data_IF_179782773522
#
_entry.id   IF_179782773522
#
_cell.length_a   1.000
_cell.length_b   1.000
_cell.length_c   1.000
_cell.angle_alpha   90.00
_cell.angle_beta   90.00
_cell.angle_gamma   90.00
#
_symmetry.space_group_name_H-M   'P 1'
#
loop_
_entity.id
_entity.type
_entity.pdbx_description
1 polymer ?
#
# COMPACT_ATOMS: atom_id res chain seq x y z
N UNK A 1 1.88 14.03 -8.52
CA UNK A 1 2.41 12.42 -8.71
C UNK A 1 0.89 11.66 -8.48
N UNK A 2 0.63 10.68 -9.44
CA UNK A 2 -0.17 9.39 -8.69
C UNK A 2 0.29 8.52 -8.06
N UNK A 3 -0.48 8.33 -6.77
CA UNK A 3 0.09 7.12 -6.25
C UNK A 3 -1.12 6.18 -6.07
N UNK A 4 -0.27 5.71 -5.51
CA UNK A 4 -1.20 4.20 -5.35
C UNK A 4 -0.88 3.42 -3.74
N UNK A 5 -2.15 3.68 -3.02
CA UNK A 5 -2.18 3.08 -1.80
C UNK A 5 -2.35 1.72 -1.75
N UNK A 6 -1.68 0.90 -0.71
CA UNK A 6 -1.99 -0.62 -0.61
C UNK A 6 -2.23 -0.46 1.27
N UNK A 7 -3.02 -0.78 1.92
CA UNK A 7 -2.93 -1.71 2.99
C UNK A 7 -3.02 -3.12 3.11
N UNK A 8 -1.93 -3.78 3.68
CA UNK A 8 -2.13 -4.62 3.51
C UNK A 8 -2.47 -5.86 4.86
N UNK A 9 -4.13 -6.82 4.23
CA UNK A 9 -3.87 -7.30 4.76
C UNK A 9 -3.81 -8.81 4.88
N UNK A 10 -4.39 -10.05 5.51
CA UNK A 10 -3.74 -11.19 5.61
C UNK A 10 -4.41 -12.28 4.18
N UNK A 11 -5.71 -11.55 4.35
CA UNK A 11 -6.74 -12.70 3.18
C UNK A 11 -6.89 -11.37 2.34
N UNK A 12 -7.07 -10.05 2.38
CA UNK A 12 -6.86 -9.06 1.33
C UNK A 12 -6.75 -7.66 1.66
N UNK A 13 -6.02 -7.35 0.62
CA UNK A 13 -5.33 -6.08 0.23
C UNK A 13 -6.17 -4.90 0.07
N UNK A 14 -6.25 -3.85 0.47
CA UNK A 14 -7.03 -2.68 0.29
C UNK A 14 -6.27 -1.55 -0.46
N UNK A 15 -6.87 -1.48 -1.59
CA UNK A 15 -6.48 -0.40 -2.40
C UNK A 15 -6.84 0.50 -2.71
N UNK A 16 -6.03 2.09 -2.77
CA UNK A 16 -6.81 2.46 -3.07
C UNK A 16 -5.80 4.40 -3.59
N UNK A 17 -6.46 4.89 -4.60
CA UNK A 17 -5.72 5.82 -5.25
C UNK A 17 -5.35 7.31 -4.57
N UNK A 18 -4.62 7.72 -4.74
CA UNK A 18 -4.61 9.64 -4.93
C UNK A 18 -3.92 10.09 -6.19
N UNK A 19 -4.37 11.36 -5.96
CA UNK A 19 -4.30 12.03 -6.97
C UNK A 19 -2.67 13.22 -6.83
N UNK A 20 -2.58 14.33 -7.78
CA UNK A 20 -1.72 15.04 -7.74
C UNK A 20 -0.60 15.22 -6.54
N UNK A 21 -1.46 15.39 -5.74
CA UNK A 21 -1.03 15.74 -4.51
C UNK A 21 -0.90 15.18 -3.71
N UNK A 22 -0.87 13.76 -3.44
CA UNK A 22 -1.38 12.32 -2.68
C UNK A 22 -1.85 13.02 -0.86
N UNK A 23 -2.84 14.14 -1.37
CA UNK A 23 -3.58 14.44 -0.21
C UNK A 23 -4.37 13.43 0.73
N UNK A 24 -5.06 13.11 -0.35
CA UNK A 24 -6.50 12.28 -0.08
C UNK A 24 -6.45 10.87 -0.81
N UNK A 25 -6.71 9.74 -0.71
CA UNK A 25 -6.76 8.49 -1.22
C UNK A 25 -8.23 8.12 -1.29
N UNK A 26 -8.51 8.04 -2.71
CA UNK A 26 -9.82 7.28 -2.85
C UNK A 26 -9.54 5.60 -2.83
N UNK A 27 -10.46 4.94 -1.82
CA UNK A 27 -10.64 4.04 -1.95
C UNK A 27 -11.23 3.45 -3.15
N UNK A 28 -10.52 2.27 -4.18
CA UNK A 28 -10.91 1.53 -5.40
C UNK A 28 -11.72 0.03 -5.08
N UNK A 29 -10.83 -0.71 -4.77
CA UNK A 29 -11.21 -2.08 -4.00
C UNK A 29 -10.38 -2.82 -3.82
N UNK A 30 -10.40 -4.10 -2.77
CA UNK A 30 -10.14 -4.83 -2.36
C UNK A 30 -9.67 -6.09 -3.28
N UNK A 31 -8.91 -6.40 -3.11
CA UNK A 31 -7.88 -7.79 -3.69
C UNK A 31 -7.67 -8.72 -2.70
N UNK A 32 -7.90 -9.98 -3.12
CA UNK A 32 -7.52 -10.80 -2.78
C UNK A 32 -5.76 -11.30 -2.47
N UNK A 33 -5.41 -11.38 -0.99
CA UNK A 33 -3.91 -11.44 -0.87
C UNK A 33 -3.63 -12.34 -1.71
N UNK A 34 -4.11 -13.80 -1.76
CA UNK A 34 -3.27 -14.76 -2.28
C UNK A 34 -4.42 -15.49 -3.21
N UNK A 35 -4.16 -16.13 -4.33
CA UNK A 35 -2.44 -16.23 -4.39
C UNK A 35 -1.52 -15.01 -5.15
N UNK A 36 -0.35 -14.37 -4.63
CA UNK A 36 -0.31 -13.04 -5.06
C UNK A 36 -0.15 -12.92 -6.29
N UNK A 37 0.22 -14.12 -7.80
CA UNK A 37 0.41 -13.50 -9.13
C UNK A 37 -0.81 -12.90 -9.26
N UNK A 38 -1.80 -13.49 -8.54
CA UNK A 38 -3.56 -13.09 -9.52
C UNK A 38 -3.52 -11.68 -8.73
N UNK A 39 -3.10 -11.53 -7.46
CA UNK A 39 -3.30 -10.40 -7.12
C UNK A 39 -1.89 -9.28 -8.11
N UNK A 40 -1.06 -9.55 -8.37
CA UNK A 40 -0.11 -9.16 -9.05
C UNK A 40 -0.18 -8.34 -10.30
N UNK A 41 -1.38 -9.71 -10.80
CA UNK A 41 -1.54 -8.71 -12.11
C UNK A 41 -3.24 -8.06 -11.83
N UNK A 42 -3.63 -8.06 -11.10
CA UNK A 42 -4.58 -6.96 -10.85
C UNK A 42 -4.29 -5.48 -10.41
N UNK A 43 -2.95 -5.83 -9.76
CA UNK A 43 -2.66 -4.63 -9.53
C UNK A 43 -1.62 -3.79 -10.58
N UNK A 44 -1.36 -4.88 -11.20
CA UNK A 44 -0.67 -4.00 -12.60
C UNK A 44 -1.70 -3.17 -13.90
N UNK A 45 -2.80 -4.12 -13.62
CA UNK A 45 -4.09 -3.29 -14.59
C UNK A 45 -4.36 -1.73 -13.77
N UNK A 46 -4.64 -2.25 -12.74
CA UNK A 46 -5.18 -0.55 -12.01
C UNK A 46 -4.06 0.38 -12.47
N UNK A 47 -2.68 -0.45 -12.48
CA UNK A 47 -1.72 0.65 -12.47
C UNK A 47 -1.68 1.15 -13.52
N UNK A 48 -1.59 0.60 -14.37
CA UNK A 48 -1.49 0.81 -15.92
C UNK A 48 -2.99 2.03 -16.08
N UNK A 49 -4.13 1.52 -16.22
CA UNK A 49 -5.31 2.48 -16.28
C UNK A 49 -4.88 3.45 -15.08
N UNK A 50 -4.54 4.12 -14.58
CA UNK A 50 -4.78 5.04 -13.53
C UNK A 50 -2.98 5.81 -13.80
N UNK A 51 -2.43 4.95 -14.59
CA UNK A 51 -0.92 5.72 -14.95
C UNK A 51 -0.24 5.88 -13.70
N UNK A 52 -0.22 4.71 -12.63
CA UNK A 52 0.24 5.09 -10.80
C UNK A 52 1.87 5.66 -11.38
N UNK A 53 2.61 6.32 -10.72
CA UNK A 53 3.54 6.34 -10.79
C UNK A 53 4.53 6.00 -9.24
N UNK A 54 4.07 6.03 -8.68
CA UNK A 54 4.19 5.51 -7.12
C UNK A 54 3.36 4.84 -6.18
N UNK A 55 3.99 3.77 -5.45
CA UNK A 55 3.25 3.09 -4.26
C UNK A 55 3.73 2.92 -3.33
N UNK A 56 2.51 3.17 -2.28
CA UNK A 56 2.66 3.31 -1.19
C UNK A 56 2.43 2.37 -0.19
N UNK A 57 2.70 1.64 0.42
CA UNK A 57 2.19 0.59 1.38
C UNK A 57 2.29 0.98 2.98
N UNK A 58 1.00 0.88 3.47
CA UNK A 58 1.03 1.71 4.94
C UNK A 58 1.91 0.45 5.88
N UNK A 59 2.88 0.98 6.68
CA UNK A 59 3.54 0.54 7.35
C UNK A 59 2.36 0.50 9.21
N UNK A 60 2.05 -0.95 9.63
CA UNK A 60 1.98 -0.32 11.13
C UNK A 60 2.64 -0.04 11.96
N UNK A 61 2.28 0.04 13.40
CA UNK A 61 2.73 0.64 14.00
C UNK A 61 1.99 0.58 15.39
N UNK A 62 2.58 -0.20 16.36
CA UNK A 62 2.00 -0.27 18.01
C UNK A 62 1.69 1.08 18.42
N UNK A 63 1.07 1.38 19.13
CA UNK A 63 0.68 2.64 20.24
C UNK A 63 1.89 3.11 20.87
N UNK A 64 3.44 1.91 21.05
CA UNK A 64 4.60 2.56 21.75
C UNK A 64 5.22 3.33 20.91
N UNK A 65 5.22 2.86 19.47
CA UNK A 65 6.08 3.38 18.78
C UNK A 65 7.00 2.30 17.94
N UNK A 66 7.00 0.89 18.41
CA UNK A 66 7.23 -0.23 18.18
C UNK A 66 7.07 -1.14 16.99
N UNK A 67 7.52 -1.70 15.82
CA UNK A 67 6.74 -3.02 15.56
C UNK A 67 6.59 -4.04 15.57
N UNK A 68 5.22 -4.51 15.68
CA UNK A 68 4.95 -5.96 16.04
C UNK A 68 4.95 -7.38 14.85
N UNK A 69 4.66 -7.98 14.71
CA UNK A 69 4.95 -9.34 13.63
C UNK A 69 3.81 -8.54 12.33
N UNK A 70 2.88 -8.06 12.83
CA UNK A 70 2.45 -7.26 11.15
C UNK A 70 2.90 -6.52 10.66
N UNK A 71 3.82 -5.86 10.75
CA UNK A 71 4.94 -4.94 10.54
C UNK A 71 5.69 -5.91 9.93
N UNK A 72 6.98 -7.09 10.24
CA UNK A 72 7.27 -7.76 9.55
C UNK A 72 6.70 -8.25 8.15
N UNK A 73 5.26 -8.99 8.03
CA UNK A 73 4.85 -9.45 7.00
C UNK A 73 4.55 -8.22 5.60
N UNK A 74 4.09 -7.29 6.40
CA UNK A 74 4.50 -5.68 5.62
C UNK A 74 5.80 -5.33 4.90
N UNK A 75 7.08 -5.93 6.03
CA UNK A 75 7.73 -5.73 5.20
C UNK A 75 8.72 -6.45 4.14
N UNK A 76 8.15 -7.87 4.24
CA UNK A 76 8.32 -8.89 3.32
C UNK A 76 7.75 -8.68 2.05
N UNK A 77 6.36 -8.11 2.11
CA UNK A 77 5.31 -7.98 1.02
C UNK A 77 5.89 -6.68 0.56
N UNK A 78 6.66 -5.46 0.80
CA UNK A 78 7.30 -4.74 -0.09
C UNK A 78 8.58 -5.11 -0.68
N UNK A 79 9.26 -6.04 0.19
CA UNK A 79 10.57 -6.74 -0.71
C UNK A 79 9.88 -7.67 -1.88
N UNK A 80 8.95 -7.45 -1.84
CA UNK A 80 8.61 -8.36 -3.06
C UNK A 80 7.66 -7.98 -3.71
N UNK A 81 7.44 -6.75 -3.59
CA UNK A 81 6.40 -6.19 -4.33
C UNK A 81 7.89 -5.59 -5.08
N UNK A 82 8.43 -4.65 -4.37
CA UNK A 82 9.73 -4.11 -5.23
C UNK A 82 10.08 -5.05 -6.32
N UNK A 83 10.52 -6.19 -6.44
CA UNK A 83 10.82 -7.11 -7.64
C UNK A 83 10.05 -7.61 -8.64
N UNK A 84 8.46 -7.27 -8.01
CA UNK A 84 7.70 -7.45 -8.78
C UNK A 84 6.89 -6.05 -9.76
N UNK A 85 7.46 -4.61 -9.56
CA UNK A 85 7.18 -4.03 -10.82
C UNK A 85 8.01 -2.28 -10.68
N UNK A 86 7.74 -2.07 -11.31
CA UNK A 86 8.87 -0.64 -11.70
C UNK A 86 9.08 0.15 -11.49
N UNK A 87 7.47 0.93 -10.73
CA UNK A 87 7.81 1.79 -10.13
C UNK A 87 8.19 1.76 -8.47
N UNK A 88 8.87 3.07 -8.04
CA UNK A 88 8.63 2.95 -6.81
C UNK A 88 8.52 2.49 -5.30
N UNK A 89 8.31 1.68 -4.50
CA UNK A 89 7.50 1.46 -3.83
C UNK A 89 7.69 1.63 -2.40
N UNK A 90 7.64 2.52 -1.59
CA UNK A 90 7.46 2.99 -0.32
C UNK A 90 6.56 2.48 0.91
N UNK A 91 7.17 2.70 2.24
CA UNK A 91 6.04 2.41 3.24
C UNK A 91 5.64 4.17 3.78
N UNK A 92 5.01 3.65 4.43
CA UNK A 92 3.99 5.02 4.94
C UNK A 92 4.04 4.34 6.65
N UNK A 93 4.18 5.33 7.73
CA UNK A 93 3.95 5.28 9.37
C UNK A 93 2.59 5.09 8.98
N UNK A 94 1.39 4.65 9.01
CA UNK A 94 0.06 4.80 10.04
C UNK A 94 0.18 5.53 11.37
N UNK A 95 0.85 5.46 12.17
CA UNK A 95 0.95 6.15 13.29
C UNK A 95 0.86 7.42 12.79
N UNK A 96 1.99 8.23 11.77
CA UNK A 96 1.87 9.18 11.73
C UNK A 96 0.82 10.13 10.55
N UNK A 97 0.31 9.09 9.64
CA UNK A 97 -1.11 8.96 8.80
C UNK A 97 -2.56 9.38 10.11
N UNK A 98 -2.58 8.65 11.32
CA UNK A 98 -3.26 8.85 12.23
C UNK A 98 -3.45 9.87 12.79
N UNK A 99 -2.16 10.54 13.47
CA UNK A 99 -1.73 11.84 14.31
C UNK A 99 -2.44 13.00 12.86
N UNK A 100 -1.97 12.98 11.61
CA UNK A 100 -2.28 14.16 10.58
C UNK A 100 -3.86 13.54 10.46
N UNK A 101 -4.21 12.68 10.56
CA UNK A 101 -5.76 12.72 10.46
C UNK A 101 -6.83 13.56 11.09
N UNK A 102 -6.07 13.44 12.66
CA UNK A 102 -6.91 13.70 13.62
C UNK A 102 -6.89 15.74 13.90
N UNK A 103 -6.16 16.04 13.04
CA UNK A 103 -5.60 17.56 13.11
C UNK A 103 -6.74 18.21 11.62
#
# INVERSE_FOLDING_TARGET
>A
MKALGIDHGDKRMGIAASDDLGMLAHPLEFILAEPYEAFLTRLRTIMAERQIEQIVVGMPRNMDGSYGPQALKVRDFVATLKNSVVVPVQTWDERLTSVAAEK
#
